data_IF_416291920517
#
_entry.id   IF_416291920517
#
_cell.length_a   1.000
_cell.length_b   1.000
_cell.length_c   1.000
_cell.angle_alpha   90.00
_cell.angle_beta   90.00
_cell.angle_gamma   90.00
#
_symmetry.space_group_name_H-M   'P 1'
#
loop_
_entity.id
_entity.type
_entity.pdbx_description
1 polymer ?
#
# COMPACT_ATOMS: atom_id res chain seq x y z
N UNK A 1 7.50 -3.96 -15.91
CA UNK A 1 6.49 -5.14 -15.81
C UNK A 1 6.76 -6.24 -14.63
N UNK A 2 5.87 -6.48 -14.25
CA UNK A 2 5.10 -7.54 -13.10
C UNK A 2 4.79 -8.99 -13.78
N UNK A 3 5.29 -9.99 -13.77
CA UNK A 3 5.13 -11.13 -14.19
C UNK A 3 3.77 -11.87 -13.64
N UNK A 4 2.66 -12.18 -14.80
CA UNK A 4 1.64 -12.99 -13.84
C UNK A 4 1.91 -13.89 -13.07
N UNK A 5 1.14 -14.97 -11.72
CA UNK A 5 2.16 -15.85 -11.49
C UNK A 5 0.73 -16.69 -11.06
N UNK A 6 0.67 -18.18 -11.17
CA UNK A 6 0.05 -18.59 -10.76
C UNK A 6 -0.25 -18.60 -9.14
N UNK A 7 -1.94 -18.90 -9.40
CA UNK A 7 -2.24 -19.11 -7.47
C UNK A 7 -2.59 -20.23 -6.77
N UNK A 8 -3.07 -21.10 -8.26
CA UNK A 8 -3.75 -22.58 -7.84
C UNK A 8 -3.51 -22.74 -9.60
N UNK A 9 -3.92 -24.24 -9.48
CA UNK A 9 -3.90 -25.18 -10.70
C UNK A 9 -5.03 -24.82 -11.69
N UNK A 10 -5.53 -23.56 -11.48
CA UNK A 10 -7.37 -23.35 -12.39
C UNK A 10 -7.17 -21.78 -11.94
N UNK A 11 -6.05 -20.90 -11.18
CA UNK A 11 -6.24 -19.48 -11.27
C UNK A 11 -4.64 -18.87 -11.21
N UNK A 12 -4.40 -17.86 -11.91
CA UNK A 12 -3.52 -17.01 -12.04
C UNK A 12 -3.60 -15.49 -11.69
N UNK A 13 -2.85 -14.64 -11.26
CA UNK A 13 -3.36 -13.23 -10.74
C UNK A 13 -2.15 -12.68 -12.09
N UNK A 14 -2.38 -10.94 -12.03
CA UNK A 14 -2.26 -10.08 -12.87
C UNK A 14 -1.52 -8.92 -11.65
N UNK A 15 -0.63 -9.11 -11.20
CA UNK A 15 -0.34 -7.54 -10.13
C UNK A 15 -0.14 -6.50 -11.03
N UNK A 16 0.09 -6.85 -11.98
CA UNK A 16 0.69 -5.58 -13.03
C UNK A 16 -0.91 -4.58 -12.96
N UNK A 17 -1.61 -5.39 -13.49
CA UNK A 17 -3.31 -4.67 -13.74
C UNK A 17 -4.06 -4.52 -12.40
N UNK A 18 -4.08 -5.33 -11.63
CA UNK A 18 -4.06 -5.14 -9.72
C UNK A 18 -3.76 -3.84 -9.44
N UNK A 19 -2.01 -3.56 -9.69
CA UNK A 19 -1.58 -2.21 -8.97
C UNK A 19 -1.96 -1.12 -10.04
N UNK A 20 -1.97 -1.68 -11.59
CA UNK A 20 -2.04 -0.57 -12.46
C UNK A 20 -3.96 0.20 -12.11
N UNK A 21 -5.09 -0.81 -11.42
CA UNK A 21 -5.62 -0.06 -11.00
C UNK A 21 -5.96 0.51 -9.86
N UNK A 22 -5.42 0.16 -8.75
CA UNK A 22 -4.82 0.68 -7.57
C UNK A 22 -4.19 2.22 -7.42
N UNK A 23 -3.65 2.35 -8.57
CA UNK A 23 -2.56 3.90 -8.77
C UNK A 23 -4.01 4.63 -9.58
N UNK A 24 -4.93 3.97 -10.11
CA UNK A 24 -6.34 5.12 -11.34
C UNK A 24 -7.04 5.31 -9.89
N UNK A 25 -7.46 4.22 -8.72
CA UNK A 25 -8.41 4.74 -7.66
C UNK A 25 -7.68 5.84 -6.95
N UNK A 26 -6.47 5.95 -6.78
CA UNK A 26 -5.88 7.05 -6.27
C UNK A 26 -5.50 8.35 -7.00
N UNK A 27 -6.51 8.92 -8.00
CA UNK A 27 -6.61 9.65 -9.00
C UNK A 27 -6.45 11.29 -8.34
N UNK A 28 -6.77 11.33 -7.09
CA UNK A 28 -6.71 12.59 -6.46
C UNK A 28 -4.89 13.23 -6.07
N UNK A 29 -4.35 11.48 -5.57
CA UNK A 29 -2.98 11.96 -5.48
C UNK A 29 -2.70 12.08 -6.71
N UNK A 30 -2.58 11.79 -7.91
CA UNK A 30 -2.11 12.65 -9.27
C UNK A 30 -1.99 13.89 -9.18
N UNK A 31 -3.07 14.54 -8.33
CA UNK A 31 -3.57 16.00 -8.80
C UNK A 31 -2.71 17.06 -7.97
N UNK A 32 -2.28 16.19 -6.43
CA UNK A 32 -1.54 16.64 -5.34
C UNK A 32 0.30 16.49 -5.39
N UNK A 33 0.03 15.30 -5.96
CA UNK A 33 1.65 14.62 -5.95
C UNK A 33 2.28 13.63 -7.50
N UNK A 34 1.83 14.56 -8.60
CA UNK A 34 2.20 14.33 -9.68
C UNK A 34 3.59 13.49 -10.08
N UNK A 35 4.43 13.75 -9.53
CA UNK A 35 5.88 13.00 -9.04
C UNK A 35 6.03 11.52 -8.84
N UNK A 36 5.32 11.40 -7.65
CA UNK A 36 5.40 10.41 -6.90
C UNK A 36 4.38 9.27 -7.57
N UNK A 37 2.95 9.82 -8.30
CA UNK A 37 2.15 8.66 -9.15
C UNK A 37 2.89 8.28 -10.38
N UNK A 38 3.99 9.21 -10.93
CA UNK A 38 4.20 9.05 -12.59
C UNK A 38 4.96 8.04 -12.18
N UNK A 39 5.76 7.90 -11.20
CA UNK A 39 6.45 7.26 -10.78
C UNK A 39 6.34 5.30 -10.27
N UNK A 40 4.76 5.62 -9.53
CA UNK A 40 3.88 4.38 -9.29
C UNK A 40 3.30 3.85 -10.73
N UNK A 41 3.30 4.38 -11.78
CA UNK A 41 2.54 4.56 -12.69
C UNK A 41 3.55 3.26 -13.97
N UNK A 42 4.68 4.50 -14.20
CA UNK A 42 5.73 4.07 -14.99
C UNK A 42 6.91 3.43 -14.90
N UNK A 43 6.99 3.05 -13.46
CA UNK A 43 8.38 2.37 -12.85
C UNK A 43 8.59 0.87 -13.90
N UNK A 44 9.61 0.40 -14.33
CA UNK A 44 10.53 1.23 -14.11
C UNK A 44 11.39 2.31 -14.99
N UNK A 45 10.59 2.86 -15.91
CA UNK A 45 11.08 3.90 -16.67
C UNK A 45 10.84 5.60 -15.91
N UNK A 46 10.12 5.39 -15.19
CA UNK A 46 10.40 7.14 -14.47
C UNK A 46 11.51 6.98 -13.39
N UNK A 47 12.32 7.64 -13.36
CA UNK A 47 13.32 7.99 -12.92
C UNK A 47 12.92 9.62 -12.54
N UNK A 48 13.27 9.61 -11.15
CA UNK A 48 12.72 11.24 -9.95
C UNK A 48 14.04 10.57 -9.06
N UNK A 49 14.68 12.05 -8.64
CA UNK A 49 16.04 11.75 -7.54
C UNK A 49 15.11 11.70 -6.43
N UNK A 50 14.44 12.33 -5.60
CA UNK A 50 13.60 11.99 -4.56
C UNK A 50 12.96 10.78 -4.26
N UNK A 51 13.66 10.18 -5.26
CA UNK A 51 12.62 8.30 -4.89
C UNK A 51 13.66 7.12 -4.88
N UNK A 52 13.52 6.91 -3.84
CA UNK A 52 14.42 5.43 -3.99
C UNK A 52 13.50 4.60 -3.53
N UNK A 53 14.41 3.43 -4.71
CA UNK A 53 13.29 1.82 -4.66
C UNK A 53 14.02 0.71 -3.75
N UNK A 54 13.42 0.01 -3.13
CA UNK A 54 13.90 -0.91 -2.13
C UNK A 54 13.12 -2.35 -2.28
N UNK A 55 13.93 -3.65 -2.68
CA UNK A 55 13.10 -4.87 -2.98
C UNK A 55 13.32 -5.75 -1.40
N UNK A 56 12.10 -6.15 -0.98
CA UNK A 56 12.52 -7.11 0.64
C UNK A 56 11.93 -8.23 -0.03
N UNK A 57 12.21 -9.69 1.00
CA UNK A 57 12.05 -10.65 0.96
C UNK A 57 11.36 -10.56 2.79
N UNK A 58 9.99 -10.83 2.63
CA UNK A 58 10.23 -11.38 3.77
C UNK A 58 9.05 -12.02 4.39
N UNK A 59 8.93 -12.91 5.75
CA UNK A 59 8.76 -13.88 6.57
C UNK A 59 6.85 -12.97 6.92
N UNK A 60 5.65 -13.43 6.18
CA UNK A 60 4.37 -12.95 7.03
C UNK A 60 3.74 -14.31 7.07
N UNK A 61 3.31 -14.11 8.40
CA UNK A 61 2.15 -15.29 9.17
C UNK A 61 0.61 -14.72 8.99
N UNK A 62 -0.03 -15.45 8.52
CA UNK A 62 -1.59 -15.26 8.59
C UNK A 62 -2.31 -16.19 8.84
N UNK A 63 -3.30 -16.31 10.27
CA UNK A 63 -3.81 -17.73 10.82
C UNK A 63 -3.08 -18.87 10.92
N UNK A 64 -1.86 -18.23 11.73
CA UNK A 64 -1.09 -19.90 11.73
C UNK A 64 -0.12 -20.64 10.69
N UNK A 65 -0.52 -19.05 9.01
CA UNK A 65 0.48 -20.33 7.74
C UNK A 65 1.50 -19.01 7.57
N UNK A 66 2.73 -19.63 7.76
CA UNK A 66 3.69 -18.55 7.66
C UNK A 66 3.60 -19.10 5.58
N UNK A 67 4.18 -17.78 5.38
CA UNK A 67 4.85 -17.41 3.69
C UNK A 67 5.96 -16.04 3.47
N UNK A 68 6.54 -16.36 2.15
CA UNK A 68 7.38 -15.10 1.66
C UNK A 68 6.49 -14.59 0.84
N UNK A 69 6.80 -13.34 1.14
CA UNK A 69 6.23 -11.73 0.29
C UNK A 69 7.26 -11.03 0.14
N UNK A 70 7.07 -10.96 -1.55
CA UNK A 70 8.11 -10.03 -2.01
C UNK A 70 7.28 -8.87 -2.20
N UNK A 71 8.11 -7.87 -1.60
CA UNK A 71 7.79 -6.54 -1.61
C UNK A 71 9.02 -5.54 -2.23
N UNK A 72 7.69 -4.07 -3.22
CA UNK A 72 8.34 -2.85 -3.68
C UNK A 72 8.23 -2.13 -3.20
N UNK A 73 9.19 -1.12 -2.15
CA UNK A 73 9.05 0.10 -1.06
C UNK A 73 9.80 1.03 -2.23
N UNK A 74 8.62 2.02 -2.00
CA UNK A 74 9.19 3.19 -3.26
C UNK A 74 9.20 4.31 -1.92
N UNK A 75 10.04 4.55 -1.42
CA UNK A 75 10.27 6.39 -0.76
C UNK A 75 10.59 7.37 -1.17
N UNK A 76 9.71 8.18 -1.22
CA UNK A 76 9.69 9.51 -1.51
C UNK A 76 9.80 10.51 -0.50
N UNK A 77 11.16 11.09 -0.24
CA UNK A 77 11.25 12.45 0.37
C UNK A 77 11.38 13.74 -0.42
N UNK A 78 10.41 14.39 -0.43
CA UNK A 78 10.45 16.15 -0.95
C UNK A 78 10.72 17.19 -0.10
N UNK A 79 10.38 18.08 -0.28
CA UNK A 79 10.17 19.31 0.37
C UNK A 79 9.00 19.69 1.13
N UNK A 80 7.98 19.03 0.16
CA UNK A 80 6.76 19.58 0.37
C UNK A 80 6.07 18.60 0.86
N UNK A 81 6.28 17.16 0.94
CA UNK A 81 5.82 15.92 1.33
C UNK A 81 7.06 14.47 1.61
N UNK A 82 6.62 13.75 2.62
CA UNK A 82 7.51 12.44 2.03
C UNK A 82 6.12 11.55 2.33
N UNK A 83 6.11 10.63 1.63
CA UNK A 83 5.70 9.36 1.01
C UNK A 83 6.47 8.36 1.23
N UNK A 84 5.68 6.91 1.32
CA UNK A 84 6.20 5.85 1.27
C UNK A 84 4.92 4.96 0.33
N UNK A 85 5.47 4.35 -0.67
CA UNK A 85 4.44 3.06 -1.37
C UNK A 85 5.43 1.99 -1.11
N UNK A 86 4.09 0.72 -0.64
CA UNK A 86 4.85 -0.85 -0.51
C UNK A 86 3.57 -1.34 -1.36
N UNK A 87 4.57 -2.37 -2.19
CA UNK A 87 3.75 -3.38 -3.96
C UNK A 87 4.16 -4.05 -2.79
N UNK A 88 3.37 -5.61 -2.60
CA UNK A 88 3.62 -6.80 -2.21
C UNK A 88 3.09 -7.53 -3.50
N UNK A 89 4.09 -7.55 -5.04
CA UNK A 89 4.06 -7.84 -6.38
C UNK A 89 4.10 -9.51 -5.58
N UNK A 90 4.58 -10.52 -5.03
CA UNK A 90 4.21 -11.71 -4.57
C UNK A 90 3.49 -12.12 -3.52
N UNK A 91 2.61 -12.69 -2.78
CA UNK A 91 2.61 -13.47 -2.30
C UNK A 91 2.19 -14.59 -2.00
N UNK A 92 1.70 -15.99 -1.31
CA UNK A 92 1.55 -16.98 -1.41
C UNK A 92 0.34 -17.06 -1.68
N UNK A 93 -0.19 -17.49 -0.50
CA UNK A 93 -1.96 -17.85 -0.36
C UNK A 93 -2.36 -16.76 0.57
N UNK A 94 -2.15 -15.84 0.83
CA UNK A 94 -2.29 -14.59 1.57
C UNK A 94 -3.64 -13.97 0.71
N UNK A 95 -2.92 -13.24 -0.43
CA UNK A 95 -3.89 -12.26 -1.08
C UNK A 95 -2.52 -11.95 -2.58
N UNK A 96 -3.17 -12.04 -3.39
CA UNK A 96 -2.79 -11.47 -4.78
C UNK A 96 -1.72 -10.91 -5.11
N UNK A 97 -1.75 -9.43 -4.43
CA UNK A 97 -1.16 -8.14 -4.70
C UNK A 97 -2.00 -7.22 -3.24
N UNK A 98 -1.20 -6.01 -2.84
CA UNK A 98 -1.31 -5.15 -1.91
C UNK A 98 -0.48 -4.13 -2.91
N UNK A 99 -1.02 -2.86 -2.89
CA UNK A 99 -0.77 -1.51 -2.47
C UNK A 99 -0.68 -0.52 -1.63
N UNK A 100 0.02 0.00 -0.63
CA UNK A 100 0.03 0.68 0.56
C UNK A 100 0.52 1.80 -0.17
N UNK A 101 0.02 3.18 0.64
CA UNK A 101 0.69 4.39 0.30
C UNK A 101 0.47 5.21 1.61
N UNK A 102 1.49 5.25 1.85
CA UNK A 102 0.91 6.45 3.55
C UNK A 102 2.41 7.69 2.90
N UNK A 103 1.80 8.94 4.58
CA UNK A 103 2.55 9.92 4.09
C UNK A 103 2.45 10.87 5.27
N UNK A 104 3.01 12.18 4.92
CA UNK A 104 3.13 13.17 5.67
C UNK A 104 3.09 14.50 4.75
N UNK A 105 2.35 15.69 4.89
CA UNK A 105 1.86 16.39 4.13
C UNK A 105 2.03 17.93 5.10
N UNK A 106 2.97 18.43 5.63
CA UNK A 106 3.13 19.89 6.21
C UNK A 106 1.95 20.51 6.28
N UNK A 107 1.47 21.27 7.04
CA UNK A 107 0.58 22.20 6.54
C UNK A 107 0.69 23.23 8.10
N UNK A 108 1.35 24.49 7.43
CA UNK A 108 2.07 25.73 8.48
C UNK A 108 2.31 25.28 9.91
N UNK A 109 1.68 24.95 11.14
CA UNK A 109 1.49 24.91 12.16
C UNK A 109 1.32 22.90 12.46
N UNK A 110 0.85 22.16 11.61
CA UNK A 110 0.21 20.60 11.73
C UNK A 110 0.83 20.23 10.41
N UNK A 111 0.57 19.15 10.66
CA UNK A 111 0.73 18.01 9.45
C UNK A 111 -0.20 17.17 9.37
N UNK A 112 -0.59 17.11 8.20
CA UNK A 112 -1.71 15.72 7.80
C UNK A 112 -0.86 14.72 7.55
N UNK A 113 -1.04 13.24 8.11
CA UNK A 113 -0.95 12.20 7.92
C UNK A 113 -1.79 11.71 7.68
N UNK A 114 -1.65 10.88 6.14
CA UNK A 114 -2.37 9.91 5.70
C UNK A 114 -2.04 8.27 4.91
N UNK A 115 -3.18 7.19 5.17
CA UNK A 115 -2.83 6.09 4.78
C UNK A 115 -4.11 5.61 4.01
N UNK A 116 -3.76 4.98 3.03
CA UNK A 116 -4.36 4.04 1.46
C UNK A 116 -4.19 2.94 1.70
N UNK A 117 -5.14 2.64 1.22
CA UNK A 117 -4.16 0.51 1.08
C UNK A 117 -5.41 0.18 0.14
N UNK A 118 -5.04 -0.97 -1.01
CA UNK A 118 -5.51 -1.86 -1.60
C UNK A 118 -5.28 -3.25 -1.73
N UNK A 119 -6.02 -4.36 -1.20
CA UNK A 119 -5.77 -5.51 -1.50
C UNK A 119 -6.44 -6.49 -1.87
N UNK A 120 -6.30 -6.91 -2.85
CA UNK A 120 -6.81 -8.06 -3.90
C UNK A 120 -6.25 -9.31 -3.96
N UNK A 121 -7.82 -9.71 -3.50
CA UNK A 121 -7.98 -11.25 -2.98
C UNK A 121 -8.47 -12.14 -3.67
N UNK A 122 -8.37 -12.94 -4.29
CA UNK A 122 -9.29 -14.28 -4.82
C UNK A 122 -10.01 -15.24 -3.77
N UNK A 123 -9.44 -15.02 -2.56
CA UNK A 123 -10.04 -15.68 -1.21
C UNK A 123 -11.91 -15.56 -0.65
N UNK A 124 -11.68 -13.83 -1.11
CA UNK A 124 -13.05 -13.48 -0.65
C UNK A 124 -14.39 -13.41 -1.56
N UNK A 125 -13.96 -14.48 -2.95
CA UNK A 125 -14.73 -14.48 -4.62
C UNK A 125 -16.30 -15.38 -3.95
N UNK A 126 -17.29 -15.10 -3.87
CA UNK A 126 -18.33 -16.24 -3.60
C UNK A 126 -19.42 -15.40 -2.99
N UNK A 127 -20.52 -16.49 -2.59
CA UNK A 127 -21.61 -15.74 -2.08
C UNK A 127 -21.11 -15.45 -0.62
N UNK A 128 -21.92 -13.51 -0.45
CA UNK A 128 -21.49 -12.85 0.72
C UNK A 128 -20.09 -12.25 0.66
N UNK A 129 -19.62 -12.02 -0.48
CA UNK A 129 -18.69 -11.38 -0.49
C UNK A 129 -18.12 -9.55 -0.40
N UNK A 130 -19.31 -9.25 -0.86
CA UNK A 130 -20.00 -7.80 -0.21
C UNK A 130 -19.94 -7.86 1.62
N UNK A 131 -20.54 -8.55 2.00
CA UNK A 131 -20.34 -8.31 3.38
C UNK A 131 -18.92 -8.80 4.37
N UNK A 132 -18.13 -9.92 3.34
CA UNK A 132 -16.72 -9.91 4.20
C UNK A 132 -16.10 -9.06 3.59
N UNK A 133 -15.88 -8.16 2.41
CA UNK A 133 -15.71 -6.88 2.41
C UNK A 133 -15.39 -5.74 3.21
N UNK A 134 -16.74 -5.42 3.18
CA UNK A 134 -17.30 -4.69 4.35
C UNK A 134 -16.69 -5.03 5.60
N UNK A 135 -16.92 -5.99 5.95
CA UNK A 135 -16.45 -6.55 7.85
C UNK A 135 -15.41 -6.27 7.86
N UNK A 136 -14.69 -6.96 6.65
CA UNK A 136 -12.99 -6.81 6.80
C UNK A 136 -12.38 -5.49 6.38
N UNK A 137 -13.30 -4.39 5.70
CA UNK A 137 -12.07 -3.18 5.35
C UNK A 137 -12.57 -2.58 6.44
N UNK A 138 -13.58 -2.18 7.38
CA UNK A 138 -14.14 -2.01 8.27
C UNK A 138 -13.28 -2.29 9.91
N UNK A 139 -12.86 -3.75 10.17
CA UNK A 139 -11.80 -3.92 11.02
C UNK A 139 -10.30 -3.42 10.51
N UNK A 140 -10.06 -3.45 9.58
CA UNK A 140 -8.43 -2.84 8.75
C UNK A 140 -8.90 -1.49 8.86
N UNK A 141 -9.74 -0.76 9.12
CA UNK A 141 -10.04 0.89 9.20
C UNK A 141 -9.51 1.47 10.29
N UNK A 142 -10.44 0.38 11.11
CA UNK A 142 -10.64 0.69 12.52
C UNK A 142 -9.04 0.37 13.19
N UNK A 143 -7.90 -1.13 12.42
CA UNK A 143 -6.97 -0.91 13.28
C UNK A 143 -5.93 0.30 12.16
N UNK A 144 -6.16 0.82 11.71
CA UNK A 144 -5.48 1.71 10.97
C UNK A 144 -5.64 3.45 11.75
N UNK A 145 -7.24 3.26 12.08
CA UNK A 145 -7.29 4.60 12.95
C UNK A 145 -6.70 4.77 14.18
N UNK A 146 -6.58 3.41 15.06
CA UNK A 146 -6.31 3.50 15.91
C UNK A 146 -4.50 3.69 15.76
N UNK A 147 -3.65 2.96 14.85
CA UNK A 147 -2.30 2.92 14.67
C UNK A 147 -2.09 5.33 14.55
N UNK A 148 -2.48 5.56 13.57
CA UNK A 148 -2.58 7.00 13.57
C UNK A 148 -2.64 7.88 14.86
N UNK A 149 -3.63 7.35 15.15
CA UNK A 149 -3.78 7.85 16.95
C UNK A 149 -3.21 7.71 17.69
N UNK A 150 -2.64 6.71 17.73
CA UNK A 150 -1.27 6.34 18.51
C UNK A 150 0.16 7.39 18.11
N UNK A 151 0.29 7.12 16.76
CA UNK A 151 1.09 7.82 15.95
C UNK A 151 1.04 10.05 16.19
N UNK A 152 0.30 9.96 16.33
CA UNK A 152 -0.30 11.20 16.68
C UNK A 152 0.07 11.99 18.10
N UNK A 153 -0.61 10.95 19.09
CA UNK A 153 -0.36 11.16 20.48
C UNK A 153 1.20 11.18 20.90
N UNK A 154 2.05 10.40 20.23
CA UNK A 154 3.51 9.99 20.68
C UNK A 154 4.07 11.41 20.47
N UNK A 155 4.24 11.51 18.72
CA UNK A 155 4.58 13.01 18.32
C UNK A 155 4.24 14.61 19.16
N UNK A 156 2.93 14.08 19.64
CA UNK A 156 2.16 15.51 20.76
C UNK A 156 3.26 15.74 21.91
N UNK A 157 3.14 14.21 22.68
CA UNK A 157 4.21 13.86 23.94
C UNK A 157 5.64 14.52 23.67
N UNK A 158 5.92 14.20 22.63
CA UNK A 158 7.61 14.44 22.31
C UNK A 158 8.11 16.01 22.19
N UNK A 159 6.65 16.68 21.43
CA UNK A 159 7.03 18.13 20.84
C UNK A 159 6.73 18.86 22.07
N UNK A 160 6.19 18.58 23.46
CA UNK A 160 5.61 18.94 24.89
C UNK A 160 7.26 18.94 25.79
N UNK A 161 8.07 18.07 25.06
CA UNK A 161 9.19 18.02 25.82
C UNK A 161 10.21 19.26 25.41
#
# INVERSE_FOLDING_TARGET
AIAPYQRSRKKATSPAEELEAANRAMADMKRSMPNFHNVLENFPGARVKEIEHRFYVFKLSIADRPGFVISHRIYFFGNQFAALAERHIYSPHFYNSLQLVAGVIPEQDKSVVFYGSRTYTDQVAGFASGVKHSAGGKQLAEGITALLEDLRRGVESESAN
#
